data_IF_164646273813
#
_entry.id   IF_164646273813
#
_cell.length_a   1.000
_cell.length_b   1.000
_cell.length_c   1.000
_cell.angle_alpha   90.00
_cell.angle_beta   90.00
_cell.angle_gamma   90.00
#
_symmetry.space_group_name_H-M   'P 1'
#
loop_
_entity.id
_entity.type
_entity.pdbx_description
1 polymer ?
#
# COMPACT_ATOMS: atom_id res chain seq x y z
N UNK A 1 -19.73 20.26 -5.73
CA UNK A 1 -19.16 20.84 -4.72
C UNK A 1 -19.32 19.95 -3.21
N UNK A 2 -20.40 20.00 -3.09
CA UNK A 2 -20.78 18.97 -1.91
C UNK A 2 -20.35 17.16 -1.58
N UNK A 3 -20.58 16.63 -3.11
CA UNK A 3 -20.16 15.38 -3.21
C UNK A 3 -18.40 15.08 -3.17
N UNK A 4 -18.03 16.02 -3.89
CA UNK A 4 -16.36 16.25 -3.83
C UNK A 4 -15.93 16.47 -1.73
N UNK A 5 -16.39 17.31 -1.50
CA UNK A 5 -16.18 17.61 0.11
C UNK A 5 -16.61 16.77 0.94
N UNK A 6 -17.21 15.69 0.61
CA UNK A 6 -17.75 14.73 1.31
C UNK A 6 -16.77 13.54 0.91
N UNK A 7 -16.38 13.23 -0.36
CA UNK A 7 -15.15 12.40 -0.37
C UNK A 7 -14.03 12.59 -0.16
N UNK A 8 -14.05 14.08 -0.17
CA UNK A 8 -12.22 14.36 0.14
C UNK A 8 -12.07 14.45 1.83
N UNK A 9 -13.50 14.60 2.17
CA UNK A 9 -13.47 14.34 4.18
C UNK A 9 -12.97 12.83 4.41
N UNK A 10 -14.07 11.99 3.36
CA UNK A 10 -13.53 10.92 4.49
C UNK A 10 -12.01 10.01 3.76
N UNK A 11 -11.72 10.34 2.61
CA UNK A 11 -10.19 9.67 2.27
C UNK A 11 -9.19 10.65 2.64
N UNK A 12 -9.56 11.74 3.52
CA UNK A 12 -8.19 12.56 4.48
C UNK A 12 -8.35 11.45 5.70
N UNK A 13 -9.06 10.67 5.89
CA UNK A 13 -9.06 9.73 7.27
C UNK A 13 -7.85 8.36 7.05
N UNK A 14 -7.15 8.58 5.73
CA UNK A 14 -6.04 7.62 5.66
C UNK A 14 -6.85 6.17 5.38
N UNK A 15 -8.14 5.89 5.16
CA UNK A 15 -8.47 4.83 4.75
C UNK A 15 -8.71 4.79 2.96
N UNK A 16 -8.58 3.28 2.43
CA UNK A 16 -8.50 2.88 1.23
C UNK A 16 -9.63 3.34 0.85
N UNK A 17 -9.98 3.76 -0.97
CA UNK A 17 -11.37 3.26 -1.34
C UNK A 17 -11.80 1.98 -1.14
N UNK A 18 -11.15 1.13 -1.09
CA UNK A 18 -11.80 -0.60 -1.21
C UNK A 18 -12.47 -0.81 0.67
N UNK A 19 -11.31 -0.22 1.39
CA UNK A 19 -12.14 0.03 2.92
C UNK A 19 -13.47 0.59 3.10
N UNK A 20 -13.82 1.66 2.18
CA UNK A 20 -14.84 2.49 2.24
C UNK A 20 -15.97 2.59 1.45
N UNK A 21 -15.24 0.89 0.95
CA UNK A 21 -16.40 0.67 -0.74
C UNK A 21 -18.15 0.78 -0.52
N UNK A 22 -18.61 0.70 0.47
CA UNK A 22 -20.14 0.37 0.84
C UNK A 22 -20.55 2.58 0.83
N UNK A 23 -20.47 3.08 1.68
CA UNK A 23 -20.64 4.04 1.66
C UNK A 23 -20.62 5.40 1.01
N UNK A 24 -18.83 4.71 0.02
CA UNK A 24 -19.10 5.83 -1.27
C UNK A 24 -19.90 5.09 -2.37
N UNK A 25 -20.24 3.70 -2.51
CA UNK A 25 -21.34 3.58 -3.79
C UNK A 25 -22.30 4.32 -3.51
N UNK A 26 -23.00 4.00 -2.61
CA UNK A 26 -24.41 4.54 -1.59
C UNK A 26 -24.01 6.34 -2.40
N UNK A 27 -23.10 7.05 -1.62
CA UNK A 27 -23.15 8.49 -2.33
C UNK A 27 -23.52 8.65 -4.00
N UNK A 28 -22.94 7.78 -4.52
CA UNK A 28 -22.86 7.67 -6.17
C UNK A 28 -24.21 7.67 -6.53
N UNK A 29 -24.88 6.77 -6.10
CA UNK A 29 -25.91 6.41 -5.97
C UNK A 29 -27.01 7.35 -5.98
N UNK A 30 -27.13 8.41 -5.34
CA UNK A 30 -27.75 9.49 -5.01
C UNK A 30 -27.42 10.21 -6.16
N UNK A 31 -26.45 10.41 -6.97
CA UNK A 31 -25.91 11.57 -7.97
C UNK A 31 -26.45 10.47 -9.02
N UNK A 32 -25.75 9.61 -9.85
CA UNK A 32 -25.86 8.95 -10.76
C UNK A 32 -26.58 7.34 -10.54
N UNK A 33 -27.54 7.28 -10.84
CA UNK A 33 -28.42 6.33 -10.88
C UNK A 33 -28.06 4.71 -11.82
N UNK A 34 -27.75 3.84 -10.87
CA UNK A 34 -27.19 2.62 -11.50
C UNK A 34 -27.86 1.59 -10.93
N UNK A 35 -27.27 0.22 -11.31
CA UNK A 35 -27.83 -1.42 -10.34
C UNK A 35 -26.83 -1.51 -10.02
N UNK A 36 -26.02 -1.74 -10.60
CA UNK A 36 -24.22 -2.39 -10.19
C UNK A 36 -23.37 -1.52 -9.93
N UNK A 37 -22.47 -1.71 -9.20
CA UNK A 37 -21.05 -1.05 -9.21
C UNK A 37 -19.72 -1.87 -9.21
N UNK A 38 -18.98 -1.63 -9.71
CA UNK A 38 -17.64 -2.40 -9.44
C UNK A 38 -16.49 -1.29 -9.19
N UNK A 39 -15.66 -1.43 -8.46
CA UNK A 39 -14.60 -0.87 -7.99
C UNK A 39 -13.24 -1.38 -8.36
N UNK A 40 -12.76 -1.57 -8.97
CA UNK A 40 -11.01 -2.66 -9.43
C UNK A 40 -10.25 -2.02 -9.14
N UNK A 41 -9.49 -2.09 -8.58
CA UNK A 41 -8.16 -1.32 -7.91
C UNK A 41 -6.80 -2.26 -7.83
N UNK A 42 -5.61 -2.11 -8.16
CA UNK A 42 -4.67 -2.85 -7.90
C UNK A 42 -4.83 -4.57 -7.94
N UNK A 43 -5.92 -5.30 -8.93
CA UNK A 43 -6.11 -6.51 -9.34
C UNK A 43 -7.17 -7.11 -8.07
N UNK A 44 -7.86 -5.86 -7.22
CA UNK A 44 -8.77 -6.19 -6.72
C UNK A 44 -10.33 -5.72 -6.63
N UNK A 45 -11.06 -6.91 -6.93
CA UNK A 45 -12.58 -6.70 -7.36
C UNK A 45 -13.16 -6.51 -6.43
N UNK A 46 -14.13 -5.28 -6.17
CA UNK A 46 -15.17 -5.11 -5.22
C UNK A 46 -16.29 -4.73 -5.96
N UNK A 47 -17.85 -5.37 -5.10
CA UNK A 47 -18.94 -5.17 -6.21
C UNK A 47 -19.78 -4.81 -5.49
N UNK A 48 -21.12 -4.32 -5.68
CA UNK A 48 -22.49 -4.05 -4.92
C UNK A 48 -23.57 -4.29 -6.38
N UNK A 49 -24.77 -5.06 -6.04
CA UNK A 49 -26.17 -4.49 -7.03
C UNK A 49 -25.95 -5.97 -8.69
N UNK A 50 -26.56 -5.75 -9.12
CA UNK A 50 -26.25 -6.28 -10.67
C UNK A 50 -24.84 -6.10 -11.15
N UNK A 51 -24.14 -6.89 -11.11
CA UNK A 51 -22.58 -7.09 -11.99
C UNK A 51 -22.03 -8.35 -12.33
N UNK A 52 -21.16 -8.21 -13.46
CA UNK A 52 -20.66 -9.35 -14.46
C UNK A 52 -20.17 -10.16 -13.02
N UNK A 53 -20.29 -11.18 -13.30
CA UNK A 53 -19.10 -12.02 -12.76
C UNK A 53 -17.95 -12.09 -12.42
N UNK A 54 -16.89 -12.39 -11.82
CA UNK A 54 -15.48 -12.35 -11.53
C UNK A 54 -14.77 -12.86 -13.38
N UNK A 55 -15.12 -13.48 -13.76
CA UNK A 55 -14.88 -14.58 -15.02
C UNK A 55 -15.22 -13.48 -16.28
N UNK A 56 -16.08 -12.79 -15.96
CA UNK A 56 -17.13 -12.04 -17.17
C UNK A 56 -16.58 -10.69 -17.70
N UNK A 57 -16.02 -10.40 -16.20
CA UNK A 57 -15.15 -8.74 -15.77
C UNK A 57 -13.88 -8.89 -16.30
N UNK A 58 -13.03 -9.79 -16.30
CA UNK A 58 -11.85 -9.90 -16.78
C UNK A 58 -11.39 -9.57 -18.33
N UNK A 59 -12.61 -10.13 -19.23
CA UNK A 59 -12.46 -9.94 -20.70
C UNK A 59 -13.07 -8.68 -20.58
N UNK A 60 -13.94 -8.19 -19.87
CA UNK A 60 -14.00 -6.35 -19.53
C UNK A 60 -13.48 -5.70 -19.79
N UNK A 61 -12.49 -5.76 -18.64
CA UNK A 61 -11.45 -4.80 -18.25
C UNK A 61 -10.36 -4.97 -19.03
N UNK A 62 -9.90 -6.04 -19.89
CA UNK A 62 -8.66 -6.19 -21.18
C UNK A 62 -9.59 -5.53 -22.17
N UNK A 63 -10.94 -5.48 -22.77
CA UNK A 63 -11.54 -5.04 -23.45
C UNK A 63 -11.76 -3.26 -23.36
N UNK A 64 -11.97 -2.59 -22.39
CA UNK A 64 -11.55 -1.57 -21.86
C UNK A 64 -10.15 -0.79 -21.23
N UNK A 65 -9.12 -1.47 -21.46
CA UNK A 65 -7.67 -0.94 -21.62
C UNK A 65 -7.04 -0.89 -23.26
N UNK A 66 -8.18 -2.37 -23.98
CA UNK A 66 -7.71 -1.40 -25.49
C UNK A 66 -8.23 -0.48 -26.25
N UNK A 67 -9.89 -0.15 -25.93
CA UNK A 67 -10.63 0.58 -26.37
C UNK A 67 -10.67 2.28 -26.12
N UNK A 68 -9.65 2.07 -24.18
CA UNK A 68 -10.20 3.76 -23.67
C UNK A 68 -9.00 4.13 -24.14
N UNK A 69 -9.51 5.58 -23.89
CA UNK A 69 -8.28 6.72 -24.39
C UNK A 69 -7.71 7.19 -23.00
N UNK A 70 -8.38 6.94 -21.71
CA UNK A 70 -7.49 7.12 -20.07
C UNK A 70 -9.62 8.35 -19.95
N UNK A 71 -10.03 8.47 -20.78
CA UNK A 71 -11.76 9.15 -20.58
C UNK A 71 -12.40 8.38 -20.26
N UNK A 72 -13.77 8.75 -19.61
CA UNK A 72 -14.71 7.93 -18.99
C UNK A 72 -15.51 7.68 -20.52
N UNK A 73 -15.92 5.85 -20.67
CA UNK A 73 -16.22 5.17 -21.71
C UNK A 73 -17.76 4.66 -21.45
N UNK A 74 -19.25 5.18 -21.85
CA UNK A 74 -19.86 4.84 -21.31
C UNK A 74 -20.93 4.28 -23.12
N UNK A 75 -21.95 3.17 -22.13
CA UNK A 75 -22.69 2.44 -23.77
C UNK A 75 -23.66 2.69 -22.99
N UNK A 76 -25.38 2.31 -23.94
CA UNK A 76 -26.47 1.55 -23.40
C UNK A 76 -26.51 0.38 -24.00
N UNK A 77 -25.68 0.01 -24.76
CA UNK A 77 -25.72 -1.55 -25.49
C UNK A 77 -24.18 -2.16 -25.67
N UNK A 78 -23.74 -2.66 -24.17
CA UNK A 78 -22.46 -3.48 -24.04
C UNK A 78 -22.36 -4.89 -24.38
N UNK A 79 -23.36 -5.29 -25.43
CA UNK A 79 -22.71 -6.48 -25.82
C UNK A 79 -22.42 -6.20 -27.59
N UNK A 80 -22.66 -4.64 -28.14
CA UNK A 80 -22.37 -4.42 -29.23
C UNK A 80 -21.24 -4.29 -29.27
N UNK A 81 -20.37 -3.53 -28.61
CA UNK A 81 -18.80 -3.42 -28.38
C UNK A 81 -18.03 -4.67 -28.14
N UNK A 82 -18.93 -5.27 -26.80
CA UNK A 82 -17.83 -6.38 -26.17
C UNK A 82 -18.71 -8.15 -26.47
N UNK A 83 -18.89 -8.47 -27.57
CA UNK A 83 -19.30 -9.04 -27.74
C UNK A 83 -20.15 -10.67 -26.46
N UNK A 84 -19.03 -10.81 -25.51
CA UNK A 84 -19.20 -11.89 -24.48
C UNK A 84 -20.10 -10.92 -23.74
N UNK A 85 -20.56 -9.80 -23.41
CA UNK A 85 -21.69 -9.49 -22.50
C UNK A 85 -22.94 -9.93 -23.21
N UNK A 86 -23.26 -10.61 -24.23
CA UNK A 86 -24.44 -11.26 -24.22
C UNK A 86 -24.84 -11.64 -23.20
N UNK A 87 -23.93 -12.59 -22.34
CA UNK A 87 -24.08 -13.45 -21.45
C UNK A 87 -24.92 -12.92 -19.78
N UNK A 88 -24.08 -11.75 -20.00
CA UNK A 88 -24.60 -10.98 -18.84
C UNK A 88 -25.31 -9.53 -19.13
N UNK A 89 -25.65 -9.58 -20.35
CA UNK A 89 -26.77 -8.42 -20.68
C UNK A 89 -28.04 -7.85 -20.31
N UNK A 90 -28.86 -8.89 -19.40
CA UNK A 90 -29.54 -9.02 -18.41
C UNK A 90 -29.57 -7.80 -16.99
N UNK A 91 -27.89 -8.37 -16.55
CA UNK A 91 -27.40 -7.40 -15.61
C UNK A 91 -26.68 -6.01 -16.12
N UNK A 92 -26.46 -6.33 -16.77
CA UNK A 92 -25.27 -5.59 -17.86
C UNK A 92 -25.48 -4.70 -19.07
N UNK A 93 -26.60 -4.51 -19.27
CA UNK A 93 -27.02 -4.14 -20.89
C UNK A 93 -26.03 -2.09 -20.79
N UNK A 94 -25.90 -1.74 -19.93
CA UNK A 94 -25.34 -0.19 -19.88
C UNK A 94 -24.18 -0.59 -18.87
N UNK A 95 -22.88 0.37 -19.27
CA UNK A 95 -22.00 0.60 -18.90
C UNK A 95 -21.44 2.23 -18.66
N UNK A 96 -20.96 2.82 -17.67
CA UNK A 96 -20.31 3.87 -17.75
C UNK A 96 -18.94 3.48 -16.72
N UNK A 97 -17.98 3.17 -17.78
CA UNK A 97 -16.45 3.18 -16.78
C UNK A 97 -15.69 4.60 -16.88
N UNK A 98 -15.13 4.32 -15.46
CA UNK A 98 -14.20 6.01 -14.92
C UNK A 98 -12.98 5.04 -14.87
N UNK A 99 -11.98 5.39 -15.56
CA UNK A 99 -10.34 5.43 -15.56
C UNK A 99 -9.91 6.27 -14.39
N UNK A 100 -9.40 5.49 -13.48
CA UNK A 100 -8.64 6.06 -11.73
C UNK A 100 -6.99 6.01 -11.85
N UNK A 101 -6.55 5.42 -12.67
CA UNK A 101 -5.09 4.91 -12.93
C UNK A 101 -4.36 5.48 -14.29
N UNK A 102 -3.29 5.12 -14.36
CA UNK A 102 -2.76 4.74 -15.48
C UNK A 102 -2.43 3.27 -16.27
N UNK A 103 -2.29 3.27 -17.31
CA UNK A 103 -1.97 1.80 -17.88
C UNK A 103 -1.38 0.39 -16.44
N UNK A 104 -1.47 -0.34 -16.34
CA UNK A 104 -2.76 -1.00 -16.64
C UNK A 104 -3.57 0.03 -15.64
N UNK A 105 -5.00 -0.02 -15.89
CA UNK A 105 -5.90 1.41 -15.49
C UNK A 105 -6.58 0.66 -14.29
N UNK A 106 -6.91 1.08 -13.64
CA UNK A 106 -8.37 0.79 -12.54
C UNK A 106 -9.62 1.50 -12.89
N UNK A 107 -10.11 1.08 -12.64
CA UNK A 107 -11.39 1.07 -12.73
C UNK A 107 -12.43 1.43 -11.75
N UNK A 108 -13.37 2.53 -11.96
CA UNK A 108 -14.61 2.55 -11.19
C UNK A 108 -16.22 2.34 -11.97
N UNK A 109 -17.24 1.55 -12.38
CA UNK A 109 -17.65 0.82 -13.39
C UNK A 109 -18.83 0.97 -12.47
N UNK A 110 -19.84 1.58 -13.38
CA UNK A 110 -21.88 1.57 -13.22
C UNK A 110 -22.28 0.95 -14.40
N UNK A 111 -22.88 -0.30 -13.77
CA UNK A 111 -23.88 -0.99 -14.98
C UNK A 111 -25.24 -0.89 -13.87
N UNK A 112 -26.17 -0.96 -15.48
CA UNK A 112 -27.14 -0.46 -15.69
C UNK A 112 -27.66 -1.99 -16.26
N UNK A 113 -29.05 -2.53 -15.87
CA UNK A 113 -29.51 -4.01 -16.56
C UNK A 113 -30.72 -3.53 -17.60
N UNK A 114 -30.71 -4.30 -18.06
CA UNK A 114 -31.79 -4.58 -19.90
C UNK A 114 -33.21 -3.79 -19.58
N UNK A 115 -33.28 -3.19 -20.23
CA UNK A 115 -34.94 -3.00 -19.88
C UNK A 115 -35.49 -3.08 -21.39
N UNK A 116 -36.21 -3.78 -21.42
CA UNK A 116 -37.09 -4.00 -23.01
C UNK A 116 -37.71 -2.80 -23.17
N UNK A 117 -37.55 -2.44 -24.49
CA UNK A 117 -38.60 -1.11 -25.17
C UNK A 117 -39.11 -1.64 -26.06
N UNK A 118 -40.40 -1.06 -25.83
CA UNK A 118 -41.45 -1.04 -27.38
C UNK A 118 -41.15 -0.03 -27.95
N UNK A 119 -40.51 -0.15 -29.46
CA UNK A 119 -40.29 0.55 -30.69
C UNK A 119 -41.38 0.67 -31.52
N UNK A 120 -42.06 1.54 -31.30
CA UNK A 120 -43.21 1.44 -32.68
C UNK A 120 -42.95 2.20 -33.57
N UNK A 121 -43.20 1.53 -34.19
CA UNK A 121 -43.20 1.89 -35.84
C UNK A 121 -44.63 2.06 -36.73
N UNK A 122 -44.42 2.97 -37.45
CA UNK A 122 -45.80 3.27 -38.36
C UNK A 122 -45.66 2.17 -39.47
N UNK A 123 -45.89 1.43 -39.26
CA UNK A 123 -46.18 -0.05 -40.45
C UNK A 123 -44.24 -0.45 -40.22
N UNK A 124 -44.72 -1.99 -40.82
CA UNK A 124 -43.55 -3.27 -40.66
C UNK A 124 -42.06 -2.26 -41.48
N UNK A 125 -40.84 -1.82 -41.31
CA UNK A 125 -40.17 -2.06 -41.34
C UNK A 125 -39.56 -2.31 -42.59
N UNK A 126 -40.02 -3.37 -42.71
CA UNK A 126 -39.75 -4.35 -44.36
C UNK A 126 -40.17 -4.04 -45.27
N UNK A 127 -39.62 -3.48 -46.57
CA UNK A 127 -40.46 -3.00 -48.06
C UNK A 127 -40.35 -4.85 -47.77
N UNK A 128 -42.07 -4.97 -48.67
CA UNK A 128 -41.97 -6.31 -49.42
C UNK A 128 -41.69 -5.93 -51.18
N UNK A 129 -40.99 -6.56 -51.57
CA UNK A 129 -40.59 -6.95 -52.96
C UNK A 129 -41.47 -7.49 -53.65
N UNK A 130 -42.58 -6.97 -54.34
CA UNK A 130 -43.32 -8.21 -55.25
C UNK A 130 -42.82 -8.18 -56.53
N UNK A 131 -42.37 -9.30 -57.22
CA UNK A 131 -42.00 -9.83 -58.60
C UNK A 131 -43.13 -9.91 -59.42
N UNK A 132 -43.65 -8.72 -60.20
CA UNK A 132 -44.38 -8.71 -61.16
C UNK A 132 -43.86 -8.41 -62.47
N UNK A 133 -44.86 -9.12 -63.49
CA UNK A 133 -44.18 -9.28 -64.70
C UNK A 133 -43.00 -8.75 -65.50
N UNK A 134 -42.90 -7.35 -64.78
CA UNK A 134 -41.58 -6.26 -65.79
C UNK A 134 -40.44 -5.99 -64.61
N UNK A 135 -40.19 -7.11 -63.41
CA UNK A 135 -39.55 -6.98 -62.36
C UNK A 135 -39.72 -6.36 -61.27
N UNK A 136 -38.75 -6.59 -60.34
CA UNK A 136 -38.97 -6.55 -59.19
C UNK A 136 -39.59 -5.12 -58.98
N UNK A 137 -40.67 -4.54 -58.18
CA UNK A 137 -41.36 -3.45 -57.79
C UNK A 137 -41.37 -3.31 -55.84
N UNK A 138 -41.01 -2.19 -55.99
CA UNK A 138 -41.05 -1.51 -54.04
C UNK A 138 -43.15 -1.48 -54.26
N UNK A 139 -43.66 -2.58 -53.62
CA UNK A 139 -45.24 -2.02 -53.38
C UNK A 139 -45.72 -1.02 -52.18
N UNK A 140 -46.14 0.09 -52.74
CA UNK A 140 -46.54 1.14 -51.39
C UNK A 140 -47.14 -0.04 -50.61
N UNK A 141 -46.76 0.86 -49.05
CA UNK A 141 -47.14 0.28 -47.78
C UNK A 141 -48.49 0.12 -47.95
N UNK A 142 -49.18 -0.77 -47.70
CA UNK A 142 -50.71 -1.07 -47.73
C UNK A 142 -51.59 -0.99 -45.97
N UNK A 143 -50.65 -0.80 -45.40
CA UNK A 143 -51.36 -0.99 -43.94
C UNK A 143 -50.53 0.60 -43.06
N UNK A 144 -50.87 1.15 -42.05
CA UNK A 144 -50.30 1.82 -41.67
C UNK A 144 -50.42 1.40 -39.87
N UNK A 145 -51.03 0.16 -40.09
CA UNK A 145 -50.76 -0.20 -38.43
C UNK A 145 -49.38 -0.33 -37.92
N UNK A 146 -49.70 -0.42 -36.36
CA UNK A 146 -48.67 0.13 -35.67
C UNK A 146 -47.26 -1.41 -35.12
N UNK A 147 -46.34 -1.55 -35.98
CA UNK A 147 -45.86 -2.06 -35.47
C UNK A 147 -45.11 -2.11 -34.19
N UNK A 148 -45.17 -2.87 -33.39
CA UNK A 148 -43.88 -3.10 -32.29
C UNK A 148 -43.17 -3.84 -32.10
N UNK A 149 -41.73 -3.56 -31.75
CA UNK A 149 -40.59 -4.46 -31.88
C UNK A 149 -40.02 -3.97 -30.38
N UNK A 150 -39.97 -5.34 -29.80
CA UNK A 150 -39.22 -5.39 -28.79
C UNK A 150 -37.99 -5.36 -29.18
N UNK A 151 -37.07 -4.77 -28.47
CA UNK A 151 -35.55 -4.55 -28.40
C UNK A 151 -35.33 -4.59 -27.36
N UNK A 152 -34.43 -5.77 -27.34
CA UNK A 152 -33.72 -6.26 -26.24
C UNK A 152 -31.91 -6.02 -26.02
N UNK A 153 -31.30 -6.10 -25.23
CA UNK A 153 -29.79 -5.66 -24.83
C UNK A 153 -29.56 -4.44 -24.46
N UNK A 154 -30.24 -3.45 -24.40
CA UNK A 154 -30.24 -2.35 -24.05
C UNK A 154 -30.65 -1.23 -22.92
N UNK A 155 -30.14 -0.64 -22.05
CA UNK A 155 -30.36 -0.10 -20.56
C UNK A 155 -31.17 1.56 -21.20
N UNK A 156 -31.30 2.04 -19.89
CA UNK A 156 -32.07 3.47 -20.06
C UNK A 156 -30.08 4.22 -20.20
N UNK A 157 -30.54 5.19 -21.40
CA UNK A 157 -29.19 6.18 -22.04
C UNK A 157 -28.46 6.61 -20.86
N UNK A 158 -27.24 6.67 -20.67
CA UNK A 158 -26.79 7.81 -20.15
C UNK A 158 -26.81 8.86 -20.40
N UNK A 159 -27.76 9.95 -19.67
CA UNK A 159 -27.53 11.31 -19.43
C UNK A 159 -26.45 12.19 -19.70
N UNK A 160 -26.08 13.42 -20.15
CA UNK A 160 -25.42 14.12 -20.38
C UNK A 160 -24.90 14.47 -19.19
N UNK A 161 -25.87 15.10 -18.30
CA UNK A 161 -25.61 15.42 -16.69
C UNK A 161 -25.05 14.53 -16.31
N UNK A 162 -25.63 13.25 -15.97
CA UNK A 162 -24.87 11.77 -15.54
C UNK A 162 -23.42 11.62 -15.51
N UNK A 163 -22.97 12.09 -17.40
CA UNK A 163 -21.60 11.93 -17.31
C UNK A 163 -20.82 12.99 -16.72
N UNK A 164 -21.08 14.22 -16.84
CA UNK A 164 -20.52 15.39 -16.71
C UNK A 164 -20.22 15.13 -15.01
N UNK A 165 -21.38 14.50 -13.89
CA UNK A 165 -21.18 13.60 -13.06
C UNK A 165 -19.69 12.92 -12.65
N UNK A 166 -20.04 12.09 -13.81
CA UNK A 166 -18.96 10.65 -13.69
C UNK A 166 -17.86 11.61 -13.68
N UNK A 167 -17.00 12.14 -15.14
CA UNK A 167 -16.37 12.74 -15.29
C UNK A 167 -15.71 13.41 -13.72
N UNK A 168 -16.48 14.51 -13.40
CA UNK A 168 -16.38 15.12 -12.13
C UNK A 168 -15.68 14.66 -10.94
N UNK A 169 -16.48 13.01 -10.74
CA UNK A 169 -16.22 12.33 -9.82
C UNK A 169 -14.89 11.32 -10.54
N UNK A 170 -14.46 10.91 -11.64
CA UNK A 170 -13.35 10.81 -11.94
C UNK A 170 -12.28 11.41 -11.84
N UNK A 171 -12.50 12.38 -12.31
CA UNK A 171 -11.09 13.61 -11.67
C UNK A 171 -10.56 13.69 -9.78
N UNK A 172 -11.73 13.96 -9.05
CA UNK A 172 -11.65 13.14 -7.62
C UNK A 172 -10.94 12.21 -7.13
N UNK A 173 -11.78 11.23 -7.96
CA UNK A 173 -10.70 9.91 -7.73
C UNK A 173 -9.52 10.14 -7.70
N UNK A 174 -9.01 10.48 -9.15
CA UNK A 174 -7.37 10.73 -9.94
C UNK A 174 -6.74 11.31 -8.54
N UNK A 175 -7.39 12.52 -8.37
CA UNK A 175 -6.95 13.71 -7.00
C UNK A 175 -6.55 12.53 -5.57
N UNK A 176 -7.41 11.76 -5.52
CA UNK A 176 -7.53 11.46 -4.09
C UNK A 176 -5.84 10.06 -4.18
N UNK A 177 -5.94 9.45 -5.21
CA UNK A 177 -4.85 8.62 -5.64
C UNK A 177 -3.76 9.25 -5.61
N UNK A 178 -3.79 9.96 -6.50
CA UNK A 178 -1.77 11.34 -6.61
C UNK A 178 -1.79 11.71 -4.89
N UNK A 179 -3.11 11.75 -4.12
CA UNK A 179 -2.31 12.52 -2.42
C UNK A 179 -1.91 11.39 -1.47
N UNK A 180 -2.99 9.90 -2.19
CA UNK A 180 -2.70 9.02 -1.48
C UNK A 180 -0.95 8.32 -1.42
N UNK A 181 -0.74 8.12 -3.06
CA UNK A 181 0.59 7.86 -3.55
C UNK A 181 2.07 8.59 -2.73
N UNK A 182 1.72 10.13 -3.17
CA UNK A 182 2.66 11.32 -2.14
C UNK A 182 2.51 10.86 -1.14
N UNK A 183 1.68 10.93 -0.13
CA UNK A 183 1.51 10.37 1.43
C UNK A 183 2.38 9.27 1.99
N UNK A 184 2.50 8.07 1.08
CA UNK A 184 3.05 6.94 1.10
C UNK A 184 4.46 7.71 0.30
N UNK A 185 4.86 7.87 -0.27
CA UNK A 185 6.33 7.90 -0.89
C UNK A 185 6.77 8.92 0.31
N UNK A 186 6.45 9.63 1.05
CA UNK A 186 6.52 10.56 2.06
C UNK A 186 7.47 9.89 3.53
N UNK A 187 6.51 9.16 3.49
CA UNK A 187 6.73 8.27 4.50
C UNK A 187 7.91 6.83 4.45
N UNK A 188 8.03 6.59 3.00
CA UNK A 188 9.09 5.63 2.85
C UNK A 188 10.33 6.51 2.68
N UNK A 189 10.41 7.86 2.41
CA UNK A 189 11.23 8.86 2.33
C UNK A 189 11.80 8.77 4.10
N UNK A 190 11.03 9.40 5.02
CA UNK A 190 11.42 9.40 6.24
C UNK A 190 11.52 8.25 6.92
N UNK A 191 11.16 7.03 6.36
CA UNK A 191 11.58 5.90 6.89
C UNK A 191 13.01 5.49 6.41
N UNK A 192 13.31 6.07 5.18
CA UNK A 192 14.71 5.95 4.58
C UNK A 192 15.69 7.18 5.33
N UNK A 193 15.74 8.04 5.44
CA UNK A 193 16.35 9.21 6.28
C UNK A 193 16.64 8.37 7.41
N UNK A 194 15.34 7.79 8.22
CA UNK A 194 15.97 7.38 9.39
C UNK A 194 16.58 6.19 9.64
N UNK A 195 16.21 5.23 8.23
CA UNK A 195 17.65 4.28 8.21
C UNK A 195 18.63 4.65 7.71
N UNK A 196 19.68 5.96 7.39
CA UNK A 196 20.56 6.40 7.24
C UNK A 196 21.11 7.02 8.71
N UNK A 197 20.86 7.55 9.13
CA UNK A 197 20.93 8.16 10.66
C UNK A 197 21.36 6.99 11.96
N UNK A 198 20.52 5.92 11.27
CA UNK A 198 21.00 4.45 12.25
C UNK A 198 22.13 3.95 11.58
N UNK A 199 22.06 4.31 10.56
CA UNK A 199 23.84 3.64 9.80
C UNK A 199 24.89 4.29 9.99
N UNK A 200 24.74 5.77 9.64
CA UNK A 200 25.56 6.57 10.60
C UNK A 200 25.84 6.41 11.52
N UNK A 201 25.01 6.72 12.77
CA UNK A 201 25.53 6.46 14.25
C UNK A 201 26.40 5.00 14.42
N UNK A 202 25.48 3.45 13.76
CA UNK A 202 26.22 2.50 14.15
C UNK A 202 27.71 2.63 13.66
N UNK A 203 27.81 2.68 12.33
CA UNK A 203 29.32 3.07 11.92
C UNK A 203 30.05 3.86 13.04
N UNK A 204 30.07 4.76 13.39
CA UNK A 204 30.21 5.73 14.52
C UNK A 204 30.74 4.69 15.73
N UNK A 205 30.14 4.49 15.88
CA UNK A 205 30.08 3.12 16.95
C UNK A 205 31.09 2.23 16.86
N UNK A 206 30.83 1.94 16.05
CA UNK A 206 32.16 0.37 15.43
C UNK A 206 33.20 1.20 15.57
N UNK A 207 33.44 2.41 15.08
CA UNK A 207 34.57 3.05 14.37
C UNK A 207 35.50 2.95 15.93
N UNK A 208 34.85 3.73 17.00
CA UNK A 208 35.07 3.62 18.45
C UNK A 208 35.24 2.42 19.25
N UNK A 209 34.35 1.33 18.73
CA UNK A 209 35.23 -0.21 19.51
C UNK A 209 36.57 -0.62 18.64
N UNK A 210 36.27 -0.19 16.99
CA UNK A 210 37.96 -0.15 16.53
C UNK A 210 39.17 0.30 17.43
N UNK A 211 38.96 1.86 17.11
CA UNK A 211 39.74 2.38 17.75
C UNK A 211 40.16 1.91 19.43
N UNK A 212 39.30 1.63 20.06
CA UNK A 212 39.71 1.11 21.64
C UNK A 212 40.38 -0.36 21.57
N UNK A 213 39.85 -1.36 20.59
CA UNK A 213 41.06 -2.52 20.71
C UNK A 213 42.03 -1.92 20.21
N UNK A 214 42.64 -0.77 18.96
CA UNK A 214 43.50 -0.75 18.52
C UNK A 214 44.34 -0.37 19.66
N UNK A 215 44.15 0.67 20.03
CA UNK A 215 44.87 1.52 21.49
C UNK A 215 45.30 -0.04 22.72
N UNK A 216 44.10 -1.02 23.12
CA UNK A 216 44.88 -1.80 23.88
C UNK A 216 45.87 -2.87 23.33
N UNK A 217 45.62 -3.39 22.11
CA UNK A 217 46.65 -3.58 21.52
C UNK A 217 47.90 -3.21 21.60
N UNK A 218 47.92 -2.08 21.20
CA UNK A 218 49.64 -1.06 21.22
C UNK A 218 49.89 -0.27 23.05
N UNK A 219 49.14 -0.53 23.62
CA UNK A 219 48.90 -0.57 25.22
C UNK A 219 49.73 -2.12 25.42
N UNK A 220 49.42 -3.13 25.50
CA UNK A 220 49.93 -3.93 25.70
C UNK A 220 51.41 -4.46 24.93
N UNK A 221 51.51 -4.11 23.99
CA UNK A 221 53.08 -4.58 23.62
C UNK A 221 54.54 -4.27 24.54
N UNK A 222 54.47 -3.43 25.07
CA UNK A 222 56.09 -3.36 25.81
C UNK A 222 55.81 -4.15 27.19
N UNK A 223 55.00 -4.61 27.48
CA UNK A 223 55.35 -5.73 29.24
C UNK A 223 55.19 -7.01 29.00
N UNK A 224 55.53 -7.60 28.19
CA UNK A 224 55.67 -9.36 28.31
C UNK A 224 56.65 -9.77 27.49
N UNK A 225 57.10 -10.72 28.37
CA UNK A 225 58.21 -11.44 27.73
C UNK A 225 57.66 -12.74 26.83
N UNK A 226 56.80 -13.20 26.40
CA UNK A 226 56.55 -14.45 26.25
C UNK A 226 55.26 -13.68 24.79
N UNK A 227 54.88 -14.76 24.24
CA UNK A 227 53.79 -14.31 22.89
C UNK A 227 52.62 -14.90 23.57
N UNK A 228 52.31 -15.68 24.46
CA UNK A 228 51.50 -16.61 25.36
C UNK A 228 50.69 -15.75 25.95
N UNK A 229 51.93 -15.01 26.98
CA UNK A 229 51.75 -13.91 27.95
C UNK A 229 50.79 -12.91 27.23
N UNK A 230 50.72 -12.57 26.47
CA UNK A 230 50.70 -11.19 25.65
C UNK A 230 49.03 -11.83 25.17
N UNK A 231 48.92 -12.70 24.58
CA UNK A 231 47.75 -13.23 23.71
C UNK A 231 46.99 -13.57 25.34
N UNK A 232 46.96 -13.90 26.31
CA UNK A 232 46.36 -14.27 27.61
C UNK A 232 45.99 -12.74 28.22
N UNK A 233 46.62 -11.78 28.46
CA UNK A 233 46.25 -10.70 28.89
C UNK A 233 45.60 -10.25 27.56
N UNK A 234 45.68 -10.04 26.28
CA UNK A 234 44.70 -9.17 25.14
C UNK A 234 43.93 -9.63 25.26
N UNK A 235 43.05 -11.22 25.28
CA UNK A 235 42.42 -12.23 25.49
C UNK A 235 41.54 -11.33 26.73
N UNK A 236 42.15 -11.14 28.01
CA UNK A 236 41.10 -11.01 28.73
C UNK A 236 40.67 -9.33 28.91
N UNK A 237 41.34 -8.65 28.38
CA UNK A 237 40.72 -7.37 27.84
C UNK A 237 40.42 -6.79 26.98
N UNK A 238 40.04 -7.92 25.59
CA UNK A 238 39.01 -7.93 25.11
C UNK A 238 37.55 -8.53 25.45
N UNK A 239 37.37 -9.79 26.31
CA UNK A 239 36.40 -9.90 27.07
C UNK A 239 35.74 -9.12 27.83
N UNK A 240 36.57 -8.28 28.96
CA UNK A 240 36.35 -6.99 29.78
C UNK A 240 35.64 -5.49 28.65
N UNK A 241 36.12 -5.68 27.19
CA UNK A 241 35.25 -4.43 26.66
C UNK A 241 34.15 -5.00 25.97
N UNK A 242 33.95 -6.81 25.43
CA UNK A 242 32.94 -7.33 25.04
C UNK A 242 31.94 -7.19 26.28
N UNK A 243 32.25 -7.41 27.48
CA UNK A 243 31.16 -6.96 28.40
C UNK A 243 30.95 -5.81 28.93
N UNK A 244 31.32 -5.45 29.20
CA UNK A 244 31.29 -3.56 28.86
C UNK A 244 30.06 -3.20 27.48
N UNK A 245 30.52 -3.51 26.73
CA UNK A 245 29.34 -3.20 25.33
C UNK A 245 27.61 -4.29 25.21
N UNK A 246 28.20 -5.26 26.06
CA UNK A 246 26.92 -5.87 26.15
C UNK A 246 26.03 -5.20 27.23
N UNK A 247 26.68 -4.18 28.34
CA UNK A 247 25.76 -4.06 29.00
C UNK A 247 24.97 -2.61 28.91
N UNK A 248 26.19 -2.33 27.83
CA UNK A 248 25.34 -1.07 27.65
C UNK A 248 24.30 -1.34 26.40
N UNK A 249 24.45 -2.04 25.43
CA UNK A 249 23.24 -2.94 24.81
C UNK A 249 22.13 -2.96 25.32
N UNK A 250 22.28 -3.85 26.85
CA UNK A 250 21.20 -4.41 27.41
C UNK A 250 20.32 -2.87 28.04
N UNK A 251 21.48 -2.20 28.63
CA UNK A 251 20.04 -0.92 28.92
C UNK A 251 20.09 0.08 28.17
N UNK A 252 20.16 -0.25 27.23
CA UNK A 252 19.73 0.61 25.98
C UNK A 252 20.17 1.56 25.97
N UNK A 253 21.67 1.86 26.23
CA UNK A 253 22.13 2.84 26.17
C UNK A 253 22.31 3.59 26.91
N UNK A 254 21.41 3.57 28.52
CA UNK A 254 20.85 4.45 29.52
C UNK A 254 21.86 4.34 30.60
N UNK A 255 22.14 5.38 31.25
CA UNK A 255 22.99 5.63 31.95
C UNK A 255 22.90 4.85 33.44
N UNK A 256 24.27 4.23 33.52
CA UNK A 256 24.42 2.67 34.55
C UNK A 256 25.03 2.80 35.78
N UNK A 257 24.41 2.39 37.08
CA UNK A 257 24.99 2.69 38.25
C UNK A 257 26.50 1.63 38.72
N UNK A 258 27.27 2.44 39.13
CA UNK A 258 28.54 2.32 39.52
C UNK A 258 28.83 0.92 39.74
N UNK A 259 27.64 0.96 40.95
CA UNK A 259 27.93 -0.85 41.76
C UNK A 259 27.62 -1.79 40.75
N UNK A 260 26.79 -1.04 39.78
CA UNK A 260 26.40 -2.50 38.90
C UNK A 260 27.67 -2.92 37.92
N UNK A 261 28.22 -2.06 37.62
CA UNK A 261 29.74 -2.07 36.50
C UNK A 261 30.77 -2.73 37.57
N UNK A 262 30.90 -2.20 38.73
CA UNK A 262 31.86 -2.77 39.48
C UNK A 262 31.21 -4.32 39.56
N UNK A 263 29.83 -4.73 39.73
CA UNK A 263 29.62 -6.22 40.57
C UNK A 263 29.51 -6.98 39.23
N UNK A 264 29.46 -6.44 37.77
CA UNK A 264 29.70 -7.38 36.79
C UNK A 264 30.77 -7.86 36.46
N UNK A 265 32.13 -6.18 36.93
CA UNK A 265 33.59 -7.06 36.40
C UNK A 265 34.11 -8.17 37.23
N UNK A 266 33.44 -7.37 38.82
CA UNK A 266 34.06 -8.42 40.17
C UNK A 266 33.40 -10.25 39.56
N UNK A 267 32.15 -10.17 39.29
CA UNK A 267 31.83 -11.44 38.81
C UNK A 267 32.42 -12.93 37.94
N UNK A 268 32.88 -11.96 36.87
CA UNK A 268 33.86 -12.61 35.88
C UNK A 268 35.19 -12.79 36.55
N UNK A 269 35.70 -12.40 37.99
CA UNK A 269 36.73 -12.68 37.86
C UNK A 269 36.81 -13.59 39.42
N UNK A 270 35.96 -13.20 40.29
CA UNK A 270 35.59 -14.19 41.75
C UNK A 270 34.55 -15.76 41.41
N UNK A 271 34.47 -15.70 40.48
CA UNK A 271 33.37 -16.77 40.07
C UNK A 271 32.80 -17.29 41.19
N UNK A 272 33.28 -17.37 41.85
CA UNK A 272 32.38 -17.86 43.39
C UNK A 272 32.57 -17.52 44.88
N UNK A 273 33.38 -16.30 44.86
CA UNK A 273 33.99 -15.70 46.09
C UNK A 273 33.29 -13.84 45.91
N UNK A 274 32.25 -13.58 45.84
CA UNK A 274 31.74 -12.46 45.69
C UNK A 274 32.18 -11.31 46.73
N UNK A 275 32.10 -12.05 48.15
CA UNK A 275 31.95 -11.55 49.47
C UNK A 275 33.84 -10.60 49.90
N UNK A 276 34.89 -10.91 48.60
CA UNK A 276 36.21 -10.84 49.03
C UNK A 276 36.29 -8.77 48.66
N UNK A 277 34.65 -8.52 48.06
CA UNK A 277 34.78 -7.57 47.70
C UNK A 277 33.60 -6.61 48.46
N UNK A 278 34.23 -5.39 48.88
CA UNK A 278 33.32 -4.44 49.52
C UNK A 278 33.15 -3.55 48.70
N UNK A 279 32.23 -2.78 48.78
CA UNK A 279 31.77 -1.99 47.77
C UNK A 279 31.36 -0.34 48.60
N UNK A 280 31.87 0.51 48.96
CA UNK A 280 31.69 1.69 49.87
C UNK A 280 31.43 2.77 49.09
N UNK A 281 30.60 4.04 49.38
CA UNK A 281 30.70 5.65 48.71
C UNK A 281 29.24 5.25 48.44
N UNK A 282 29.23 7.13 47.88
CA UNK A 282 27.78 7.48 47.46
C UNK A 282 27.40 6.83 46.36
N UNK A 283 26.13 7.16 46.10
CA UNK A 283 25.23 6.49 44.62
C UNK A 283 26.07 7.55 43.59
N UNK A 284 26.54 6.94 42.65
CA UNK A 284 26.96 7.43 41.69
C UNK A 284 26.30 6.85 40.67
N UNK A 285 26.25 7.19 39.21
CA UNK A 285 25.49 6.67 37.76
C UNK A 285 26.87 7.08 36.85
N UNK A 286 27.06 6.07 36.21
CA UNK A 286 27.87 6.30 34.75
C UNK A 286 27.19 6.58 34.01
N UNK A 287 27.84 7.35 33.15
CA UNK A 287 27.29 7.72 31.69
C UNK A 287 27.81 6.50 30.63
N UNK A 288 26.95 6.22 29.79
CA UNK A 288 27.08 5.12 28.50
C UNK A 288 28.45 5.55 27.76
N UNK A 289 28.72 7.11 27.40
CA UNK A 289 30.78 7.04 27.10
C UNK A 289 31.56 6.87 27.82
N UNK A 290 31.62 6.59 29.47
CA UNK A 290 32.58 6.59 29.87
C UNK A 290 32.66 5.08 31.10
N UNK A 291 31.37 4.52 30.31
CA UNK A 291 30.98 2.79 31.04
C UNK A 291 31.82 1.82 30.61
N UNK A 292 32.52 2.10 29.21
CA UNK A 292 33.49 0.88 28.99
C UNK A 292 34.65 1.40 29.00
N UNK A 293 35.49 2.44 29.07
CA UNK A 293 36.68 3.01 29.44
C UNK A 293 36.85 2.60 31.67
N UNK A 294 35.71 2.72 31.90
CA UNK A 294 35.87 2.57 33.28
C UNK A 294 35.55 0.96 33.57
N UNK A 295 34.73 0.21 32.70
CA UNK A 295 34.88 -1.05 32.80
C UNK A 295 36.27 -1.68 32.48
N UNK A 296 37.41 -1.18 31.69
CA UNK A 296 38.44 -1.49 31.39
C UNK A 296 39.66 -1.14 32.37
N UNK A 297 39.10 -0.11 33.12
CA UNK A 297 40.18 0.57 34.64
C UNK A 297 40.13 -0.51 35.24
N UNK A 298 38.53 -0.94 36.03
CA UNK A 298 38.27 -1.41 36.94
C UNK A 298 39.02 -3.14 36.75
N UNK A 299 38.80 -3.56 35.61
CA UNK A 299 39.61 -5.01 35.34
C UNK A 299 40.76 -4.91 35.28
N UNK A 300 42.04 -4.02 35.43
CA UNK A 300 42.95 -4.02 35.41
C UNK A 300 43.52 -3.82 36.79
N UNK A 301 42.54 -2.82 37.40
CA UNK A 301 42.55 -2.84 38.83
C UNK A 301 42.17 -4.29 39.86
N UNK A 302 41.52 -4.97 39.40
CA UNK A 302 40.92 -6.09 39.80
C UNK A 302 42.23 -7.04 39.56
N UNK A 303 42.84 -7.33 38.05
CA UNK A 303 43.96 -8.24 38.08
C UNK A 303 45.15 -7.81 38.70
N UNK A 304 45.31 -6.47 38.83
CA UNK A 304 46.46 -6.56 39.39
C UNK A 304 46.52 -6.49 41.07
N UNK A 305 45.67 -6.87 41.98
CA UNK A 305 45.15 -6.76 43.08
C UNK A 305 45.07 -8.51 43.63
N UNK A 306 45.00 -9.18 42.75
CA UNK A 306 45.52 -10.77 42.69
C UNK A 306 46.59 -11.00 42.50
#
# INVERSE_FOLDING_TARGET
ADLHNRLMARLAVGRTLLEDFEPFSAEISSVIPYDGIVCYVDGQFLSRGEVPTPAEFEGLVRFLNTAGTGEIWCTDHLAAFHPPAHSCAARCAGLLALPVSRLPRDYLILFRSEIARDVRWAGKPNKVREVGPHGERLTPRKSFEEWKQIVTGHCQPWTDDEKHCAEYLRVTMLEVVLRLAENSNRELDAAGERQEILIAELNHRVRNILNLIRSLINQSRPQFGTIDDYAEILGSRVEALARAHDQLTIGDWSPTPIRQLIAVEASSWLKNDLDRISVEGAYAIVQPRALTPLALVLHELMTNSS
#
